data_IF_130308951465
#
_entry.id   IF_130308951465
#
_cell.length_a   1.000
_cell.length_b   1.000
_cell.length_c   1.000
_cell.angle_alpha   90.00
_cell.angle_beta   90.00
_cell.angle_gamma   90.00
#
_symmetry.space_group_name_H-M   'P 1'
#
loop_
_entity.id
_entity.type
_entity.pdbx_description
1 polymer ?
#
# COMPACT_ATOMS: atom_id res chain seq x y z
N UNK A 1 -12.29 68.38 12.67
CA UNK A 1 -13.41 69.47 12.42
C UNK A 1 -14.20 69.41 11.58
N UNK A 2 -14.84 68.57 11.23
CA UNK A 2 -16.15 68.78 11.47
C UNK A 2 -17.05 70.38 11.49
N UNK A 3 -17.86 70.31 11.11
CA UNK A 3 -18.31 71.40 10.74
C UNK A 3 -18.32 72.70 9.67
N UNK A 4 -18.81 72.80 8.75
CA UNK A 4 -18.41 74.10 7.82
C UNK A 4 -18.89 73.54 6.04
N UNK A 5 -19.83 72.82 6.14
CA UNK A 5 -20.17 72.69 4.66
C UNK A 5 -21.80 72.33 4.48
N UNK A 6 -22.54 72.77 5.56
CA UNK A 6 -23.79 72.89 5.77
C UNK A 6 -24.03 74.53 5.81
N UNK A 7 -24.75 75.12 4.52
CA UNK A 7 -24.89 76.35 3.98
C UNK A 7 -24.53 77.26 2.92
N UNK A 8 -24.03 76.10 1.69
CA UNK A 8 -24.30 76.71 0.47
C UNK A 8 -25.65 76.28 -0.05
N UNK A 9 -26.88 76.47 0.77
CA UNK A 9 -27.90 76.32 0.52
C UNK A 9 -28.42 76.63 -1.06
N UNK A 10 -28.98 76.34 -1.50
CA UNK A 10 -30.08 76.13 -2.48
C UNK A 10 -30.40 77.46 -2.93
N UNK A 11 -30.21 78.50 -3.99
CA UNK A 11 -30.65 79.02 -4.53
C UNK A 11 -29.50 79.54 -6.01
N UNK A 12 -29.49 78.70 -7.00
CA UNK A 12 -29.29 79.03 -7.87
C UNK A 12 -29.26 77.71 -9.36
N UNK A 13 -30.47 76.90 -9.11
CA UNK A 13 -31.22 76.60 -10.51
C UNK A 13 -31.72 77.95 -11.16
N UNK A 14 -31.20 78.46 -12.61
CA UNK A 14 -31.16 79.19 -13.38
C UNK A 14 -30.74 78.20 -14.48
N UNK A 15 -31.81 78.14 -15.43
CA UNK A 15 -31.27 78.47 -17.29
C UNK A 15 -30.11 77.91 -17.62
N UNK A 16 -30.52 77.12 -18.74
CA UNK A 16 -30.77 77.08 -20.52
C UNK A 16 -30.56 75.71 -21.21
N UNK A 17 -31.00 75.79 -22.15
CA UNK A 17 -31.94 76.64 -22.74
C UNK A 17 -33.22 75.29 -23.67
N UNK A 18 -33.95 75.66 -24.38
CA UNK A 18 -34.93 75.55 -25.22
C UNK A 18 -34.38 74.09 -26.48
N UNK A 19 -35.37 73.42 -26.38
CA UNK A 19 -34.93 72.79 -27.52
C UNK A 19 -35.97 73.31 -28.60
N UNK A 20 -35.76 72.87 -30.21
CA UNK A 20 -36.26 73.02 -30.95
C UNK A 20 -37.51 72.57 -31.84
N UNK A 21 -38.45 72.95 -32.36
CA UNK A 21 -39.87 72.33 -32.23
C UNK A 21 -40.42 71.00 -32.98
N UNK A 22 -41.06 70.10 -32.70
CA UNK A 22 -41.69 69.19 -33.28
C UNK A 22 -41.48 69.23 -34.46
N UNK A 23 -41.20 67.97 -35.25
CA UNK A 23 -42.11 68.00 -36.82
C UNK A 23 -42.94 66.91 -36.56
N UNK A 24 -43.67 66.89 -37.86
CA UNK A 24 -45.51 66.54 -37.31
C UNK A 24 -45.85 64.83 -38.35
N UNK A 25 -44.79 64.22 -38.20
CA UNK A 25 -44.60 63.32 -39.08
C UNK A 25 -44.92 61.67 -38.63
N UNK A 26 -45.44 61.45 -37.60
CA UNK A 26 -45.17 60.16 -36.92
C UNK A 26 -46.71 58.79 -37.34
N UNK A 27 -46.45 58.60 -38.45
CA UNK A 27 -47.19 57.67 -38.85
C UNK A 27 -47.31 56.23 -38.23
N UNK A 28 -48.14 56.00 -37.61
CA UNK A 28 -49.13 54.71 -37.10
C UNK A 28 -48.12 53.57 -37.86
N UNK A 29 -47.10 53.05 -36.98
CA UNK A 29 -46.54 51.95 -37.42
C UNK A 29 -47.70 51.12 -37.55
N UNK A 30 -48.13 50.62 -38.14
CA UNK A 30 -49.33 49.63 -38.74
C UNK A 30 -48.33 48.06 -38.96
N UNK A 31 -48.09 47.42 -38.14
CA UNK A 31 -47.58 46.54 -38.42
C UNK A 31 -48.05 45.79 -39.41
N UNK A 32 -47.38 45.33 -40.10
CA UNK A 32 -47.30 44.19 -41.60
C UNK A 32 -47.53 42.98 -40.54
N UNK A 33 -48.58 42.50 -40.79
CA UNK A 33 -49.26 41.19 -40.64
C UNK A 33 -48.22 40.40 -42.19
N UNK A 34 -47.60 39.44 -41.71
CA UNK A 34 -47.15 39.04 -43.14
C UNK A 34 -47.79 38.14 -44.01
N UNK A 35 -49.29 37.74 -43.54
CA UNK A 35 -49.94 36.54 -43.76
C UNK A 35 -51.50 36.80 -44.59
N UNK A 36 -52.24 38.27 -44.18
CA UNK A 36 -53.21 38.54 -44.54
C UNK A 36 -54.01 37.58 -45.58
N UNK A 37 -53.57 37.78 -47.15
CA UNK A 37 -53.64 37.55 -48.52
C UNK A 37 -53.45 36.32 -49.00
N UNK A 38 -53.15 35.19 -48.53
CA UNK A 38 -53.07 34.05 -49.07
C UNK A 38 -54.08 33.31 -48.94
N UNK A 39 -55.08 33.83 -48.61
CA UNK A 39 -56.55 32.51 -47.85
C UNK A 39 -57.53 32.44 -49.28
N UNK A 40 -57.56 33.61 -50.08
CA UNK A 40 -58.69 33.80 -50.97
C UNK A 40 -58.68 32.90 -52.07
N UNK A 41 -57.77 31.89 -52.82
CA UNK A 41 -57.66 31.14 -53.43
C UNK A 41 -57.79 29.80 -53.28
N UNK A 42 -57.45 29.36 -51.64
CA UNK A 42 -57.01 28.08 -51.44
C UNK A 42 -58.43 27.40 -50.52
N UNK A 43 -59.01 26.04 -51.02
CA UNK A 43 -60.23 25.35 -50.22
C UNK A 43 -59.81 25.27 -48.99
N UNK A 44 -60.64 25.91 -48.53
CA UNK A 44 -60.77 25.27 -46.63
C UNK A 44 -60.19 24.08 -46.33
N UNK A 45 -60.95 22.88 -46.99
CA UNK A 45 -60.69 21.76 -46.96
C UNK A 45 -59.01 21.13 -47.09
N UNK A 46 -58.20 21.89 -48.25
CA UNK A 46 -57.33 21.95 -48.31
C UNK A 46 -56.23 21.93 -47.06
N UNK A 47 -56.36 23.40 -46.84
CA UNK A 47 -55.80 23.89 -45.81
C UNK A 47 -56.20 22.96 -44.46
N UNK A 48 -57.33 22.29 -44.15
CA UNK A 48 -57.25 21.79 -42.68
C UNK A 48 -56.85 19.99 -43.32
N UNK A 49 -56.60 19.71 -44.49
CA UNK A 49 -55.68 18.51 -44.52
C UNK A 49 -54.14 18.67 -44.69
N UNK A 50 -53.80 19.82 -45.10
CA UNK A 50 -52.47 20.21 -45.21
C UNK A 50 -52.13 20.11 -43.28
N UNK A 51 -52.93 21.25 -42.32
CA UNK A 51 -53.11 21.26 -41.09
C UNK A 51 -53.14 19.92 -40.37
N UNK A 52 -53.76 18.81 -40.69
CA UNK A 52 -53.98 17.57 -40.44
C UNK A 52 -52.55 17.16 -40.37
N UNK A 53 -51.81 16.91 -41.91
CA UNK A 53 -50.65 16.17 -42.12
C UNK A 53 -49.56 16.81 -41.18
N UNK A 54 -49.46 18.16 -40.65
CA UNK A 54 -48.46 18.83 -40.07
C UNK A 54 -48.84 18.49 -38.44
N UNK A 55 -49.57 18.06 -38.16
CA UNK A 55 -50.14 17.87 -36.72
C UNK A 55 -49.56 16.41 -36.96
N UNK A 56 -49.83 15.23 -37.72
CA UNK A 56 -49.52 13.95 -37.54
C UNK A 56 -47.87 14.22 -37.95
N UNK A 57 -47.33 14.65 -38.64
CA UNK A 57 -45.50 14.48 -39.10
C UNK A 57 -44.97 15.70 -37.25
N UNK A 58 -46.25 16.61 -36.13
CA UNK A 58 -45.06 16.88 -35.30
C UNK A 58 -45.46 15.63 -34.16
N UNK A 59 -46.58 15.01 -34.36
CA UNK A 59 -46.66 13.62 -33.65
C UNK A 59 -45.51 12.75 -33.67
N UNK A 60 -45.39 11.92 -34.97
CA UNK A 60 -44.19 11.39 -35.11
C UNK A 60 -43.07 11.81 -34.62
N UNK A 61 -42.70 13.36 -34.79
CA UNK A 61 -41.27 13.72 -35.01
C UNK A 61 -41.24 13.45 -33.01
N UNK A 62 -42.54 14.18 -31.97
CA UNK A 62 -42.79 13.90 -30.62
C UNK A 62 -42.64 12.37 -30.10
N UNK A 63 -43.00 11.94 -31.04
CA UNK A 63 -42.35 10.23 -30.87
C UNK A 63 -41.43 9.75 -30.78
N UNK A 64 -41.03 10.06 -31.89
CA UNK A 64 -39.57 9.90 -32.34
C UNK A 64 -38.43 10.32 -31.58
N UNK A 65 -39.05 11.18 -30.95
CA UNK A 65 -37.83 12.38 -30.12
C UNK A 65 -38.27 12.25 -28.80
N UNK A 66 -39.11 11.46 -28.55
CA UNK A 66 -39.62 10.71 -26.98
C UNK A 66 -38.87 9.43 -26.83
N UNK A 67 -39.12 8.67 -27.90
CA UNK A 67 -38.06 7.25 -27.84
C UNK A 67 -37.03 7.40 -27.84
N UNK A 68 -36.09 8.47 -28.04
CA UNK A 68 -34.73 8.16 -28.34
C UNK A 68 -33.87 8.28 -26.96
N UNK A 69 -33.12 6.86 -26.51
CA UNK A 69 -32.27 6.89 -25.91
C UNK A 69 -30.85 7.02 -25.75
N UNK A 70 -30.31 7.85 -25.00
CA UNK A 70 -29.40 8.70 -25.30
C UNK A 70 -27.88 7.95 -24.92
N UNK A 71 -27.36 7.43 -25.50
CA UNK A 71 -26.27 6.03 -25.39
C UNK A 71 -24.58 7.11 -25.23
N UNK A 72 -24.94 8.86 -25.24
CA UNK A 72 -23.50 8.97 -25.12
C UNK A 72 -22.95 9.53 -23.96
N UNK A 73 -23.47 8.99 -22.56
CA UNK A 73 -23.08 9.37 -21.03
C UNK A 73 -22.62 8.14 -20.44
N UNK A 74 -22.02 7.00 -20.80
CA UNK A 74 -21.88 5.78 -20.64
C UNK A 74 -20.27 5.56 -20.95
N UNK A 75 -19.74 5.43 -19.97
CA UNK A 75 -17.25 5.35 -19.80
C UNK A 75 -17.42 3.93 -19.52
N UNK A 76 -16.57 3.33 -20.08
CA UNK A 76 -15.91 1.76 -19.63
C UNK A 76 -15.05 1.92 -18.82
N UNK A 77 -14.77 1.72 -17.58
CA UNK A 77 -13.84 2.01 -16.76
C UNK A 77 -13.17 0.06 -16.38
N UNK A 78 -11.94 0.06 -16.71
CA UNK A 78 -11.76 -1.00 -16.39
C UNK A 78 -10.62 -1.12 -15.13
N UNK A 79 -9.86 -1.85 -14.31
CA UNK A 79 -8.56 -1.67 -13.40
C UNK A 79 -8.74 -3.11 -12.87
N UNK A 80 -7.52 -2.61 -12.64
CA UNK A 80 -6.77 -4.24 -11.35
C UNK A 80 -6.04 -4.01 -10.37
N UNK A 81 -5.87 -5.00 -9.59
CA UNK A 81 -4.59 -4.73 -8.52
C UNK A 81 -2.93 -4.13 -8.82
N UNK A 82 -3.18 -4.45 -10.24
CA UNK A 82 -1.51 -4.30 -10.58
C UNK A 82 -1.81 -3.17 -11.80
N UNK A 83 -2.84 -2.88 -12.33
CA UNK A 83 -3.39 -1.43 -12.93
C UNK A 83 -4.14 -1.16 -13.08
N UNK A 84 -3.75 0.33 -13.02
CA UNK A 84 -4.55 1.44 -12.14
C UNK A 84 -5.31 1.91 -13.12
N UNK A 85 -5.13 1.91 -14.72
CA UNK A 85 -5.88 2.22 -15.75
C UNK A 85 -5.44 1.87 -16.82
N UNK A 86 -4.72 0.99 -17.36
CA UNK A 86 -4.16 0.62 -18.56
C UNK A 86 -5.34 -0.39 -19.32
N UNK A 87 -5.09 -0.42 -20.60
CA UNK A 87 -5.93 -1.38 -21.29
C UNK A 87 -4.94 -2.74 -21.70
N UNK A 88 -3.99 -2.64 -20.80
CA UNK A 88 -2.82 -3.89 -21.00
C UNK A 88 -2.73 -4.58 -19.37
N UNK A 89 -3.67 -6.28 -19.66
CA UNK A 89 -3.28 -6.90 -18.48
C UNK A 89 -2.61 -8.41 -18.65
N UNK A 90 -2.82 -9.11 -17.71
CA UNK A 90 -2.15 -10.31 -17.81
C UNK A 90 -2.55 -11.48 -17.55
N UNK A 91 -2.68 -12.83 -18.34
CA UNK A 91 -3.24 -13.95 -18.17
C UNK A 91 -3.87 -13.82 -16.29
N UNK A 92 -4.80 -14.94 -16.52
CA UNK A 92 -5.20 -15.26 -15.05
C UNK A 92 -5.59 -13.97 -14.29
N UNK A 93 -5.56 -12.71 -14.83
CA UNK A 93 -5.05 -11.19 -13.98
C UNK A 93 -7.18 -11.43 -13.52
N UNK A 94 -7.59 -11.00 -12.46
CA UNK A 94 -9.31 -10.64 -12.04
C UNK A 94 -8.99 -8.85 -12.33
N UNK A 95 -9.57 -8.80 -13.71
CA UNK A 95 -10.23 -7.32 -13.91
C UNK A 95 -11.18 -7.02 -13.73
N UNK A 96 -11.39 -5.78 -13.13
CA UNK A 96 -13.02 -5.30 -12.67
C UNK A 96 -13.07 -4.39 -13.53
N UNK A 97 -14.39 -4.68 -14.39
CA UNK A 97 -15.47 -3.98 -15.09
C UNK A 97 -16.56 -2.95 -14.58
N UNK A 98 -16.22 -1.95 -14.99
CA UNK A 98 -17.73 -0.92 -14.25
C UNK A 98 -17.96 0.05 -15.51
N UNK A 99 -19.06 -0.01 -15.29
CA UNK A 99 -20.12 1.30 -16.30
C UNK A 99 -20.49 2.42 -15.11
N UNK A 100 -19.35 3.23 -15.98
CA UNK A 100 -19.63 4.51 -15.40
C UNK A 100 -21.03 5.47 -16.02
N UNK A 101 -22.08 5.80 -15.23
CA UNK A 101 -22.80 6.36 -15.88
C UNK A 101 -22.90 7.63 -15.10
N UNK A 102 -22.74 9.27 -16.00
CA UNK A 102 -22.91 10.28 -15.08
C UNK A 102 -24.55 10.59 -14.98
N UNK A 103 -25.27 9.69 -15.63
CA UNK A 103 -26.79 9.82 -15.05
C UNK A 103 -27.84 8.92 -14.60
N UNK A 104 -27.29 8.16 -14.13
CA UNK A 104 -27.75 7.20 -13.40
C UNK A 104 -29.20 6.20 -13.35
N UNK A 105 -29.31 6.42 -14.77
CA UNK A 105 -30.96 6.02 -15.31
C UNK A 105 -30.44 4.89 -16.18
N UNK A 106 -29.27 3.99 -16.51
CA UNK A 106 -29.45 2.62 -17.48
C UNK A 106 -29.58 1.91 -16.38
N UNK A 107 -30.70 1.23 -16.34
CA UNK A 107 -30.45 -0.45 -15.57
C UNK A 107 -30.36 -1.27 -16.37
N UNK A 108 -30.05 -2.52 -15.97
CA UNK A 108 -29.75 -3.72 -17.30
C UNK A 108 -28.65 -3.78 -18.11
N UNK A 109 -27.21 -3.40 -17.17
CA UNK A 109 -26.06 -3.74 -18.44
C UNK A 109 -25.81 -4.81 -18.27
N UNK A 110 -25.40 -5.64 -19.53
CA UNK A 110 -24.94 -6.75 -20.19
C UNK A 110 -23.34 -6.52 -20.73
N UNK A 111 -22.46 -7.53 -19.83
CA UNK A 111 -21.13 -7.48 -20.44
C UNK A 111 -21.06 -8.81 -21.05
N UNK A 112 -20.23 -8.47 -22.43
CA UNK A 112 -19.66 -9.82 -23.09
C UNK A 112 -18.15 -9.14 -23.55
N UNK A 113 -17.04 -10.53 -23.27
CA UNK A 113 -15.62 -10.20 -22.78
C UNK A 113 -14.96 -10.21 -24.26
N UNK A 114 -15.90 -11.00 -24.83
CA UNK A 114 -14.79 -11.31 -26.45
C UNK A 114 -14.13 -12.86 -26.63
N UNK A 115 -14.35 -13.54 -25.51
CA UNK A 115 -13.13 -14.78 -25.57
C UNK A 115 -13.98 -16.11 -25.12
N UNK A 116 -15.53 -15.73 -25.60
CA UNK A 116 -16.62 -16.84 -25.38
C UNK A 116 -17.08 -17.81 -24.27
N UNK A 117 -16.83 -16.60 -23.27
CA UNK A 117 -16.98 -16.33 -21.57
C UNK A 117 -18.54 -16.27 -21.90
N UNK A 118 -19.33 -16.74 -20.77
CA UNK A 118 -20.78 -15.79 -20.34
C UNK A 118 -21.24 -15.24 -19.95
N UNK A 119 -21.91 -14.27 -20.50
CA UNK A 119 -22.14 -13.13 -20.24
C UNK A 119 -22.54 -12.74 -18.98
N UNK A 120 -21.90 -11.63 -18.31
CA UNK A 120 -22.03 -10.85 -17.00
C UNK A 120 -23.32 -10.19 -16.88
N UNK A 121 -23.97 -9.95 -16.31
CA UNK A 121 -25.01 -8.53 -15.92
C UNK A 121 -24.66 -7.68 -14.56
N UNK A 122 -24.35 -6.81 -14.66
CA UNK A 122 -24.62 -5.53 -13.57
C UNK A 122 -23.80 -4.27 -13.95
N UNK A 123 -23.52 -3.57 -12.84
CA UNK A 123 -22.52 -2.00 -12.86
C UNK A 123 -21.08 -2.57 -12.94
N UNK A 124 -20.87 -3.14 -12.13
CA UNK A 124 -19.61 -3.58 -11.83
C UNK A 124 -19.63 -5.33 -11.71
N UNK A 125 -18.58 -6.17 -12.62
CA UNK A 125 -18.33 -7.18 -13.39
C UNK A 125 -16.98 -7.55 -12.97
N UNK A 126 -17.07 -8.76 -12.43
CA UNK A 126 -15.53 -9.57 -12.85
C UNK A 126 -15.34 -10.29 -13.35
N UNK A 127 -13.94 -10.20 -14.40
CA UNK A 127 -13.50 -10.73 -15.30
C UNK A 127 -11.96 -11.94 -15.30
N UNK A 128 -11.71 -12.50 -16.08
CA UNK A 128 -10.16 -12.93 -15.83
C UNK A 128 -9.91 -14.11 -17.32
N UNK A 129 -8.76 -13.58 -18.18
CA UNK A 129 -8.61 -14.41 -19.69
C UNK A 129 -7.99 -14.87 -19.72
N UNK A 130 -8.07 -16.62 -19.97
CA UNK A 130 -6.93 -17.24 -19.71
C UNK A 130 -5.94 -17.61 -20.63
N UNK A 131 -5.98 -17.00 -21.95
CA UNK A 131 -5.26 -16.95 -22.69
C UNK A 131 -4.68 -15.60 -22.97
N UNK A 132 -3.66 -15.58 -23.79
CA UNK A 132 -3.32 -13.71 -24.28
C UNK A 132 -3.64 -13.47 -25.71
N UNK A 133 -4.10 -12.25 -25.77
CA UNK A 133 -5.05 -12.35 -26.80
C UNK A 133 -5.53 -10.35 -26.83
N UNK A 134 -5.95 -10.21 -27.84
CA UNK A 134 -6.74 -8.50 -28.28
C UNK A 134 -8.14 -9.31 -27.86
N UNK A 135 -9.09 -8.62 -27.01
CA UNK A 135 -10.31 -9.41 -26.86
C UNK A 135 -10.78 -7.27 -26.93
N UNK A 136 -12.02 -7.29 -27.32
CA UNK A 136 -13.29 -7.18 -28.01
C UNK A 136 -14.45 -6.49 -26.71
N UNK A 137 -14.24 -5.95 -25.71
CA UNK A 137 -15.24 -5.87 -24.64
C UNK A 137 -16.61 -5.46 -25.31
N UNK A 138 -17.54 -5.84 -25.29
CA UNK A 138 -19.20 -5.34 -25.66
C UNK A 138 -19.72 -4.87 -24.66
N UNK A 139 -20.32 -3.73 -23.68
CA UNK A 139 -21.11 -3.25 -22.76
C UNK A 139 -22.71 -2.86 -23.83
N UNK A 140 -23.39 -3.86 -23.18
CA UNK A 140 -24.74 -3.50 -23.60
C UNK A 140 -25.99 -3.43 -23.02
N UNK A 141 -26.68 -2.03 -23.01
CA UNK A 141 -27.61 -1.45 -22.04
C UNK A 141 -28.82 -0.57 -23.06
N UNK A 142 -29.96 -1.80 -22.74
CA UNK A 142 -31.37 -1.29 -23.59
C UNK A 142 -31.00 -1.70 -25.18
N UNK A 143 -31.14 -0.99 -26.04
CA UNK A 143 -30.46 0.04 -27.42
C UNK A 143 -29.08 0.06 -27.45
N UNK A 144 -28.18 0.46 -26.37
CA UNK A 144 -27.24 1.32 -26.64
C UNK A 144 -25.79 -0.32 -26.61
N UNK A 145 -25.12 0.40 -27.42
CA UNK A 145 -23.71 -0.57 -27.30
C UNK A 145 -22.78 0.15 -27.33
N UNK A 146 -21.77 -0.20 -26.25
CA UNK A 146 -20.30 0.24 -26.41
C UNK A 146 -19.46 -1.06 -26.36
N UNK A 147 -18.14 -0.46 -26.65
CA UNK A 147 -16.69 -1.74 -26.85
C UNK A 147 -15.78 -0.49 -26.82
N UNK A 148 -15.03 -1.82 -26.24
CA UNK A 148 -13.56 -1.32 -25.69
C UNK A 148 -12.52 -2.51 -26.30
N UNK A 149 -11.75 -2.17 -26.43
CA UNK A 149 -10.13 -3.08 -27.03
C UNK A 149 -9.65 -3.71 -25.85
N UNK A 150 -8.97 -4.59 -25.15
CA UNK A 150 -8.02 -5.21 -23.89
C UNK A 150 -7.48 -6.17 -24.34
N UNK A 151 -5.95 -5.23 -24.29
CA UNK A 151 -5.03 -6.29 -24.74
C UNK A 151 -4.60 -7.29 -22.91
N UNK A 152 -4.48 -8.61 -23.43
CA UNK A 152 -3.99 -9.79 -22.62
C UNK A 152 -2.86 -9.91 -22.93
N UNK A 153 -1.66 -9.95 -22.15
CA UNK A 153 -0.48 -10.58 -22.34
C UNK A 153 -0.06 -11.62 -21.73
N UNK A 154 0.87 -12.62 -21.79
CA UNK A 154 1.18 -13.61 -20.52
C UNK A 154 2.22 -13.10 -19.69
N UNK A 155 2.12 -13.34 -18.63
CA UNK A 155 3.08 -12.74 -17.56
C UNK A 155 4.59 -13.09 -18.39
N UNK A 156 5.26 -12.55 -17.83
CA UNK A 156 6.62 -12.10 -17.90
C UNK A 156 7.12 -13.98 -17.89
N UNK A 157 8.15 -14.14 -17.99
CA UNK A 157 8.89 -15.64 -17.56
C UNK A 157 8.74 -15.46 -16.20
N UNK A 158 7.90 -16.26 -15.40
CA UNK A 158 8.95 -16.74 -14.02
C UNK A 158 10.21 -17.47 -14.68
N UNK A 159 11.06 -16.62 -14.21
CA UNK A 159 12.73 -17.35 -14.17
C UNK A 159 12.50 -17.92 -13.23
N UNK A 160 12.31 -19.22 -13.67
CA UNK A 160 12.08 -20.70 -12.50
C UNK A 160 13.69 -20.49 -12.15
N UNK A 161 14.43 -19.80 -11.29
CA UNK A 161 15.29 -19.86 -10.91
C UNK A 161 15.01 -20.78 -9.95
N UNK A 162 15.29 -21.72 -9.80
CA UNK A 162 15.17 -22.80 -8.67
C UNK A 162 15.14 -22.29 -7.41
N UNK A 163 14.44 -22.74 -6.40
CA UNK A 163 14.45 -21.97 -5.19
C UNK A 163 15.69 -21.91 -4.52
N UNK A 164 16.50 -20.35 -4.71
CA UNK A 164 17.92 -20.51 -4.53
C UNK A 164 17.43 -20.75 -2.46
N UNK A 165 18.40 -21.59 -2.34
CA UNK A 165 18.25 -21.95 -0.63
C UNK A 165 17.69 -20.84 -0.21
N UNK A 166 17.54 -20.87 1.19
CA UNK A 166 17.48 -19.16 1.58
C UNK A 166 18.75 -19.11 2.60
N UNK A 167 19.50 -18.76 1.72
CA UNK A 167 21.10 -18.55 2.40
C UNK A 167 21.19 -17.39 3.31
N UNK A 168 21.47 -17.67 4.10
CA UNK A 168 21.84 -16.60 5.07
C UNK A 168 23.23 -16.35 5.65
N UNK A 169 23.58 -15.04 4.69
CA UNK A 169 25.23 -15.15 5.14
C UNK A 169 25.45 -14.49 6.08
N UNK A 170 26.94 -15.32 6.53
CA UNK A 170 27.27 -15.03 8.05
C UNK A 170 29.02 -14.26 7.83
N UNK A 171 29.59 -13.33 8.42
CA UNK A 171 30.54 -12.78 8.46
C UNK A 171 31.23 -13.72 10.02
N UNK A 172 32.23 -14.59 9.65
CA UNK A 172 33.01 -14.89 10.40
C UNK A 172 34.43 -14.42 10.56
N UNK A 173 35.03 -13.84 11.96
CA UNK A 173 36.05 -13.04 12.31
C UNK A 173 35.69 -12.10 13.20
N UNK A 174 36.76 -11.37 14.00
CA UNK A 174 36.61 -10.89 15.03
C UNK A 174 36.20 -9.84 14.89
N UNK A 175 35.20 -8.91 16.12
CA UNK A 175 34.69 -7.84 16.34
C UNK A 175 35.69 -6.74 16.84
N UNK A 176 36.39 -6.95 17.14
CA UNK A 176 37.94 -5.67 17.82
C UNK A 176 38.97 -6.35 17.27
N UNK A 177 39.75 -5.02 16.64
CA UNK A 177 40.75 -5.42 16.21
C UNK A 177 42.32 -4.22 16.15
N UNK A 178 42.97 -4.02 16.18
CA UNK A 178 44.00 -3.19 16.17
C UNK A 178 44.49 -2.53 15.06
N UNK A 179 44.96 -1.05 14.98
CA UNK A 179 45.79 -0.55 13.71
C UNK A 179 46.58 -1.74 13.32
N UNK A 180 47.17 -1.56 12.15
CA UNK A 180 48.56 -2.13 11.64
C UNK A 180 48.58 -4.10 11.79
N UNK A 181 47.69 -4.33 12.28
CA UNK A 181 47.62 -6.03 12.21
C UNK A 181 46.67 -6.29 11.18
N UNK A 182 47.17 -7.57 10.49
CA UNK A 182 46.30 -8.08 9.72
C UNK A 182 45.06 -8.99 10.16
N UNK A 183 44.06 -8.79 9.69
CA UNK A 183 42.45 -9.49 10.05
C UNK A 183 42.05 -10.20 8.68
N UNK A 184 41.49 -11.71 9.58
CA UNK A 184 41.06 -12.13 8.27
C UNK A 184 39.48 -12.35 8.57
N UNK A 185 38.99 -12.16 7.49
CA UNK A 185 37.51 -12.31 7.67
C UNK A 185 37.16 -13.16 6.63
N UNK A 186 36.23 -14.20 7.19
CA UNK A 186 35.76 -15.44 6.29
C UNK A 186 33.95 -15.89 5.88
N UNK A 187 33.49 -16.37 5.26
CA UNK A 187 32.65 -16.97 4.97
C UNK A 187 32.22 -18.30 5.12
N UNK A 188 31.27 -18.65 6.39
CA UNK A 188 31.00 -20.09 6.51
C UNK A 188 29.24 -20.52 5.99
N UNK A 189 28.82 -19.90 5.06
CA UNK A 189 27.25 -19.74 4.55
C UNK A 189 27.42 -21.42 4.03
N UNK A 190 26.00 -21.95 4.06
CA UNK A 190 26.07 -22.88 3.31
C UNK A 190 25.14 -22.73 2.40
N UNK A 191 25.65 -23.12 0.87
CA UNK A 191 25.12 -22.99 -0.26
C UNK A 191 25.72 -21.49 -1.23
N UNK A 192 26.67 -20.86 -0.30
CA UNK A 192 27.73 -19.53 -0.97
C UNK A 192 29.11 -20.41 -2.05
N UNK A 193 28.50 -19.56 -3.53
CA UNK A 193 29.45 -20.23 -4.21
C UNK A 193 30.11 -18.80 -5.27
N UNK A 194 29.38 -17.51 -4.77
CA UNK A 194 30.43 -16.47 -4.82
C UNK A 194 30.13 -15.38 -3.30
N UNK A 195 30.93 -14.60 -3.58
CA UNK A 195 31.14 -13.39 -2.09
C UNK A 195 31.35 -12.28 -3.02
N UNK A 196 31.42 -11.05 -2.76
CA UNK A 196 30.85 -9.51 -2.53
C UNK A 196 31.53 -9.01 -1.32
N UNK A 197 32.71 -8.92 -0.80
CA UNK A 197 33.21 -8.18 0.61
C UNK A 197 33.23 -6.36 0.02
N UNK A 198 33.13 -5.81 1.12
CA UNK A 198 33.09 -3.97 0.99
C UNK A 198 33.20 -3.56 2.30
N UNK A 199 33.95 -2.70 2.70
CA UNK A 199 33.92 -1.80 3.71
C UNK A 199 32.74 -0.50 3.28
N UNK A 200 32.15 -0.15 4.27
CA UNK A 200 31.30 1.04 3.89
C UNK A 200 32.10 2.95 4.03
N UNK A 201 32.95 2.41 3.42
CA UNK A 201 33.57 3.73 2.95
C UNK A 201 33.80 4.36 1.92
N UNK A 202 34.04 5.31 1.39
CA UNK A 202 34.75 5.88 0.58
C UNK A 202 36.09 5.07 -0.34
N UNK A 203 35.11 4.99 -1.28
CA UNK A 203 36.39 4.22 -2.52
C UNK A 203 36.50 3.00 -1.52
N UNK A 204 36.06 1.97 -1.38
CA UNK A 204 36.25 0.79 -0.75
C UNK A 204 36.51 0.08 -1.34
N UNK A 205 37.42 -0.89 -1.45
CA UNK A 205 37.69 -1.85 -2.79
C UNK A 205 36.26 -3.11 -2.57
N UNK A 206 36.01 -3.56 -3.71
CA UNK A 206 34.93 -4.83 -3.22
C UNK A 206 36.57 -6.09 -3.85
N UNK A 207 36.21 -7.23 -2.93
CA UNK A 207 36.63 -8.43 -2.74
C UNK A 207 35.90 -9.66 -3.33
N UNK A 208 35.94 -10.89 -3.83
CA UNK A 208 35.45 -11.38 -4.12
C UNK A 208 35.82 -13.12 -3.98
N UNK A 209 36.55 -13.21 -3.23
CA UNK A 209 37.41 -14.67 -2.41
C UNK A 209 36.41 -14.70 -1.25
N UNK A 210 36.56 -15.84 -0.90
CA UNK A 210 35.96 -16.72 0.10
C UNK A 210 36.25 -16.09 1.41
N UNK A 211 37.59 -15.44 1.80
CA UNK A 211 38.18 -14.89 2.99
C UNK A 211 39.11 -14.09 2.15
N UNK A 212 38.86 -13.11 3.13
CA UNK A 212 39.62 -11.70 2.70
C UNK A 212 40.44 -11.12 4.04
N UNK A 213 41.55 -10.88 3.95
CA UNK A 213 42.08 -10.07 4.85
C UNK A 213 42.44 -8.53 5.11
N UNK A 214 42.28 -7.76 5.97
CA UNK A 214 42.26 -6.50 5.96
C UNK A 214 43.49 -5.75 6.92
N UNK A 215 43.77 -4.83 6.96
CA UNK A 215 44.61 -3.78 7.71
C UNK A 215 44.20 -3.11 7.87
N UNK A 216 44.16 -2.21 8.87
CA UNK A 216 43.32 -1.14 9.12
C UNK A 216 44.04 -0.06 9.76
N UNK A 217 44.73 1.00 9.00
CA UNK A 217 45.49 2.47 9.52
C UNK A 217 45.12 3.41 10.35
N UNK A 218 43.78 3.31 10.67
CA UNK A 218 43.05 3.89 11.71
C UNK A 218 42.43 3.58 12.46
N UNK A 219 42.16 4.50 13.97
CA UNK A 219 41.22 3.82 14.96
C UNK A 219 39.98 3.89 14.59
N UNK A 220 38.95 3.41 15.03
CA UNK A 220 37.41 3.84 15.30
C UNK A 220 36.48 2.79 14.51
N UNK A 221 35.05 3.18 14.40
CA UNK A 221 34.03 1.67 13.90
C UNK A 221 34.51 1.74 12.56
N UNK A 222 34.33 0.10 11.84
CA UNK A 222 34.18 0.04 10.51
C UNK A 222 32.78 -0.36 10.25
N UNK A 223 32.16 -0.87 8.87
CA UNK A 223 31.14 -2.01 8.73
C UNK A 223 31.71 -2.80 7.63
N UNK A 224 31.66 -3.95 7.83
CA UNK A 224 31.99 -4.76 6.90
C UNK A 224 30.38 -5.27 5.80
N UNK A 225 30.59 -5.30 4.99
CA UNK A 225 29.26 -5.76 4.12
C UNK A 225 29.35 -7.22 3.36
N UNK A 226 28.74 -8.32 3.56
CA UNK A 226 29.18 -8.98 2.66
C UNK A 226 27.92 -9.39 1.88
N UNK A 227 28.16 -9.61 0.43
CA UNK A 227 26.69 -10.25 -0.23
C UNK A 227 27.32 -10.94 -0.84
N UNK A 228 25.96 -12.16 -0.99
CA UNK A 228 26.22 -13.90 -1.23
C UNK A 228 26.21 -14.22 -2.47
N UNK A 229 26.26 -14.79 -3.60
CA UNK A 229 25.83 -15.22 -4.66
C UNK A 229 24.96 -14.20 -5.34
N UNK A 230 25.54 -13.07 -5.36
CA UNK A 230 25.04 -11.49 -6.27
C UNK A 230 23.40 -11.35 -5.55
N UNK A 231 23.00 -11.50 -3.93
CA UNK A 231 22.11 -11.52 -3.50
C UNK A 231 22.04 -10.01 -3.09
N UNK A 232 22.20 -9.01 -3.26
CA UNK A 232 21.97 -7.57 -2.18
C UNK A 232 21.04 -7.90 -1.43
N UNK A 233 19.98 -7.94 -1.83
CA UNK A 233 18.43 -8.38 -0.40
C UNK A 233 19.09 -8.68 0.75
N UNK A 234 19.78 -10.22 1.04
CA UNK A 234 20.36 -10.57 1.69
C UNK A 234 21.91 -10.27 2.47
N UNK A 235 21.73 -8.83 2.30
CA UNK A 235 23.41 -8.59 2.58
C UNK A 235 23.40 -8.50 4.33
N UNK A 236 24.68 -9.48 4.31
CA UNK A 236 24.97 -9.10 6.01
C UNK A 236 26.08 -7.57 6.43
N UNK A 237 25.62 -7.56 7.47
CA UNK A 237 27.02 -6.25 8.00
C UNK A 237 27.38 -6.83 9.24
N UNK A 238 28.62 -6.89 9.43
CA UNK A 238 30.16 -6.69 10.68
C UNK A 238 30.21 -5.20 10.80
N UNK A 239 29.86 -5.24 12.28
CA UNK A 239 30.33 -3.78 12.55
C UNK A 239 31.70 -4.43 13.35
N UNK A 240 33.16 -3.62 13.26
CA UNK A 240 34.30 -3.69 13.77
C UNK A 240 34.83 -2.26 14.24
N UNK A 241 35.16 -3.01 15.58
CA UNK A 241 36.02 -1.82 16.27
C UNK A 241 37.64 -1.51 16.31
N UNK A 242 38.16 -0.83 15.60
CA UNK A 242 39.50 -0.83 15.51
C UNK A 242 40.21 0.46 16.82
N UNK A 243 40.62 -0.23 17.54
CA UNK A 243 41.41 0.20 18.59
C UNK A 243 42.99 0.91 18.12
N UNK A 244 43.65 1.48 18.60
CA UNK A 244 44.64 2.29 18.44
C UNK A 244 45.91 0.84 18.53
N UNK A 245 47.09 1.46 17.68
CA UNK A 245 47.86 0.39 18.35
C UNK A 245 48.56 0.15 20.17
N UNK A 246 48.66 -1.09 20.18
CA UNK A 246 49.61 -0.65 21.90
C UNK A 246 50.89 0.05 21.64
N UNK A 247 50.88 0.89 22.57
CA UNK A 247 52.25 1.94 22.64
C UNK A 247 52.77 0.48 23.76
N UNK A 248 53.97 0.44 22.99
CA UNK A 248 55.47 0.36 23.84
C UNK A 248 55.71 0.62 24.88
N UNK A 249 55.54 0.33 26.25
CA UNK A 249 55.87 1.27 26.77
C UNK A 249 57.23 1.97 26.93
N UNK A 250 57.31 2.87 26.93
CA UNK A 250 58.74 4.08 26.41
C UNK A 250 59.57 3.87 27.66
N UNK A 251 60.47 2.58 27.71
CA UNK A 251 61.26 2.36 28.05
C UNK A 251 62.08 3.41 28.56
N UNK A 252 62.27 4.17 29.33
CA UNK A 252 62.54 5.39 30.15
C UNK A 252 62.03 6.04 31.61
N UNK A 253 61.10 5.57 32.65
CA UNK A 253 61.63 5.31 33.83
C UNK A 253 61.64 4.21 34.32
N UNK A 254 62.41 3.55 35.71
CA UNK A 254 62.93 2.88 36.10
C UNK A 254 61.77 2.36 37.31
N UNK A 255 60.52 1.82 36.52
CA UNK A 255 59.85 1.27 37.81
C UNK A 255 60.33 0.14 38.38
N UNK A 256 60.83 0.27 39.69
CA UNK A 256 61.24 -0.59 40.50
C UNK A 256 59.65 -0.89 41.09
N UNK A 257 59.14 -2.02 40.57
CA UNK A 257 58.12 -2.55 41.27
C UNK A 257 58.11 -2.87 42.69
N UNK A 258 57.34 -2.06 43.80
CA UNK A 258 57.62 -2.32 45.16
C UNK A 258 57.26 -3.99 45.39
N UNK A 259 58.19 -5.14 46.17
CA UNK A 259 58.19 -6.02 46.65
C UNK A 259 56.73 -6.68 47.07
N UNK A 260 56.30 -7.38 46.47
CA UNK A 260 54.81 -8.47 46.15
C UNK A 260 54.81 -8.98 47.95
N UNK A 261 53.84 -8.69 48.51
CA UNK A 261 53.54 -9.10 49.74
C UNK A 261 53.25 -10.74 49.29
N UNK A 262 54.39 -11.08 50.14
CA UNK A 262 54.19 -12.77 50.21
C UNK A 262 52.99 -13.08 50.16
N UNK A 263 52.11 -14.24 49.42
CA UNK A 263 51.07 -15.01 50.19
C UNK A 263 51.40 -15.58 51.34
N UNK A 264 50.53 -15.36 52.40
CA UNK A 264 50.13 -16.58 53.06
C UNK A 264 48.90 -17.39 52.49
N UNK A 265 50.04 -18.94 52.47
CA UNK A 265 49.53 -20.07 52.51
C UNK A 265 48.90 -20.47 52.93
N UNK A 266 46.81 -20.38 52.64
CA UNK A 266 46.37 -21.83 53.18
C UNK A 266 44.93 -21.40 52.64
N UNK A 267 43.93 -22.38 52.14
CA UNK A 267 42.53 -22.28 52.32
C UNK A 267 41.58 -21.65 51.34
N UNK A 268 42.11 -21.73 50.18
CA UNK A 268 40.58 -21.71 48.71
C UNK A 268 39.30 -20.25 48.93
N UNK A 269 39.74 -19.32 48.80
CA UNK A 269 38.62 -18.47 48.48
C UNK A 269 37.92 -18.23 46.58
N UNK A 270 37.26 -18.63 47.11
CA UNK A 270 36.01 -19.06 45.68
C UNK A 270 36.21 -18.40 43.94
N UNK A 271 36.24 -20.05 42.99
CA UNK A 271 36.33 -19.08 41.92
C UNK A 271 35.22 -17.88 41.69
N UNK A 272 35.62 -16.82 41.12
CA UNK A 272 34.85 -16.41 40.58
C UNK A 272 33.59 -16.71 39.59
N UNK A 273 32.73 -17.29 39.94
CA UNK A 273 31.95 -17.90 39.32
C UNK A 273 31.75 -16.98 38.18
N UNK A 274 31.40 -16.98 36.87
CA UNK A 274 30.93 -16.51 35.48
C UNK A 274 29.22 -15.89 36.63
N UNK A 275 29.46 -14.36 36.46
CA UNK A 275 28.09 -13.93 36.71
C UNK A 275 26.68 -14.75 35.96
N UNK A 276 25.71 -15.67 36.20
CA UNK A 276 25.23 -16.47 35.71
C UNK A 276 24.25 -15.36 34.49
N UNK A 277 24.61 -15.68 33.52
CA UNK A 277 24.15 -15.11 32.03
C UNK A 277 22.65 -15.33 32.04
N UNK A 278 21.90 -14.45 32.54
CA UNK A 278 20.60 -14.59 32.94
C UNK A 278 20.00 -14.84 31.23
N UNK A 279 18.96 -16.35 31.86
CA UNK A 279 18.48 -17.15 30.59
C UNK A 279 17.85 -16.47 29.62
N UNK A 280 18.52 -16.00 28.72
CA UNK A 280 17.67 -15.33 27.54
C UNK A 280 17.04 -15.85 27.10
N UNK A 281 15.93 -15.65 26.82
CA UNK A 281 14.66 -15.86 26.18
C UNK A 281 14.99 -16.71 25.02
N UNK A 282 14.20 -18.00 24.46
CA UNK A 282 14.54 -18.17 23.37
C UNK A 282 13.84 -17.47 22.40
N UNK A 283 14.56 -17.32 21.17
CA UNK A 283 13.99 -16.41 19.91
C UNK A 283 13.02 -17.37 19.58
N UNK A 284 11.96 -16.39 19.40
CA UNK A 284 10.78 -17.11 18.34
C UNK A 284 10.15 -15.21 17.33
N UNK A 285 9.78 -16.09 16.63
CA UNK A 285 9.09 -15.36 15.13
C UNK A 285 7.96 -14.72 16.02
N UNK A 286 7.15 -13.90 15.00
CA UNK A 286 5.55 -13.69 15.44
C UNK A 286 4.58 -14.51 14.70
N UNK A 287 5.25 -15.01 13.59
CA UNK A 287 4.31 -16.12 13.06
C UNK A 287 4.30 -17.57 13.77
N UNK A 288 5.81 -17.51 14.07
CA UNK A 288 5.72 -18.48 15.12
C UNK A 288 5.10 -18.85 16.24
N UNK A 289 5.10 -17.78 17.09
CA UNK A 289 4.27 -17.66 17.93
C UNK A 289 2.96 -17.87 17.67
N UNK A 290 2.40 -17.37 16.59
CA UNK A 290 0.80 -17.32 16.14
C UNK A 290 0.53 -19.25 15.46
N UNK A 291 1.40 -19.23 15.34
CA UNK A 291 1.23 -20.80 14.55
C UNK A 291 1.00 -21.51 16.45
N UNK A 292 2.16 -21.97 17.51
CA UNK A 292 1.89 -21.97 18.53
C UNK A 292 0.55 -21.91 18.97
N UNK A 293 0.15 -20.67 18.95
CA UNK A 293 -1.53 -20.27 19.61
C UNK A 293 -2.26 -20.99 18.75
N UNK A 294 -2.46 -21.04 17.43
CA UNK A 294 -3.07 -22.09 17.01
C UNK A 294 -3.12 -23.22 17.14
N UNK A 295 -2.21 -23.98 17.94
CA UNK A 295 -1.67 -25.39 17.99
C UNK A 295 -2.82 -25.59 19.35
N UNK A 296 -2.33 -24.50 20.44
CA UNK A 296 -3.23 -24.47 21.73
C UNK A 296 -4.55 -24.28 21.38
N UNK A 297 -4.97 -23.51 20.28
CA UNK A 297 -6.61 -23.40 20.08
C UNK A 297 -6.92 -24.56 19.43
N UNK A 298 -6.02 -25.88 18.73
CA UNK A 298 -6.34 -27.14 18.30
C UNK A 298 -6.23 -28.09 19.59
N UNK A 299 -5.77 -27.84 21.03
CA UNK A 299 -5.57 -28.94 21.85
C UNK A 299 -4.15 -29.80 21.57
N UNK A 300 -3.38 -29.33 20.63
CA UNK A 300 -1.86 -29.51 20.26
C UNK A 300 -0.84 -29.53 21.13
N UNK A 301 -1.04 -28.07 21.93
CA UNK A 301 -0.44 -27.41 22.61
C UNK A 301 -0.97 -27.11 24.26
N UNK A 302 -0.17 -27.07 25.03
CA UNK A 302 -0.62 -26.92 26.70
C UNK A 302 -0.14 -25.08 26.80
N UNK A 303 -0.70 -24.54 27.96
CA UNK A 303 -0.25 -23.10 28.03
C UNK A 303 1.29 -22.82 28.59
N UNK A 304 1.20 -23.78 29.24
CA UNK A 304 3.16 -24.28 29.64
C UNK A 304 4.38 -24.01 28.53
N UNK A 305 3.68 -24.30 27.28
CA UNK A 305 4.67 -24.32 25.99
C UNK A 305 5.05 -22.82 26.18
N UNK A 306 4.55 -21.97 26.68
CA UNK A 306 4.20 -20.84 26.49
C UNK A 306 5.56 -19.69 27.54
N UNK A 307 5.88 -20.53 28.37
CA UNK A 307 6.30 -20.04 29.70
C UNK A 307 7.57 -19.37 29.41
N UNK A 308 8.71 -20.43 28.61
CA UNK A 308 10.16 -19.93 28.43
C UNK A 308 9.91 -18.93 27.26
N UNK A 309 9.34 -18.29 26.76
CA UNK A 309 9.04 -17.41 25.76
C UNK A 309 8.94 -15.65 26.74
N UNK A 310 7.58 -16.14 27.68
CA UNK A 310 7.20 -15.18 28.42
C UNK A 310 8.19 -14.92 29.93
N UNK A 311 9.65 -15.61 30.13
CA UNK A 311 10.38 -16.01 31.11
C UNK A 311 9.73 -16.46 32.56
N UNK A 312 8.57 -17.53 32.45
CA UNK A 312 7.42 -17.69 33.25
C UNK A 312 6.36 -17.46 33.64
N UNK A 313 5.95 -15.70 32.97
CA UNK A 313 5.17 -14.53 33.54
C UNK A 313 3.89 -15.13 32.10
N UNK A 314 3.35 -15.94 32.25
CA UNK A 314 2.03 -16.13 32.35
C UNK A 314 0.56 -15.49 32.54
N UNK A 315 0.84 -14.02 33.20
CA UNK A 315 -0.05 -13.09 32.91
C UNK A 315 0.94 -11.79 32.22
N UNK A 316 1.35 -12.30 31.23
CA UNK A 316 1.35 -11.29 30.29
C UNK A 316 0.57 -10.58 29.53
N UNK A 317 0.69 -9.63 29.29
CA UNK A 317 -0.80 -8.35 28.90
C UNK A 317 -0.62 -8.88 27.40
N UNK A 318 -2.08 -9.29 27.21
CA UNK A 318 -2.97 -9.25 25.80
C UNK A 318 -3.73 -8.28 25.36
N UNK A 319 -3.34 -7.48 23.82
CA UNK A 319 -4.01 -6.97 23.65
C UNK A 319 -4.82 -7.24 22.27
N UNK A 320 -6.26 -7.49 22.87
CA UNK A 320 -7.25 -8.27 21.79
C UNK A 320 -7.80 -7.28 20.61
N UNK A 321 -7.39 -6.81 19.62
CA UNK A 321 -8.40 -6.02 18.31
C UNK A 321 -8.02 -4.54 18.85
N UNK A 322 -6.66 -4.16 19.27
CA UNK A 322 -6.65 -2.92 19.78
C UNK A 322 -7.61 -2.29 20.96
N UNK A 323 -8.77 -3.23 21.60
CA UNK A 323 -9.40 -2.53 22.52
C UNK A 323 -9.28 -3.46 23.33
N UNK A 324 -9.39 -4.77 23.83
CA UNK A 324 -9.39 -5.41 24.93
C UNK A 324 -8.54 -5.67 25.54
N UNK A 325 -8.15 -5.70 26.30
CA UNK A 325 -6.72 -6.15 27.32
C UNK A 325 -7.39 -7.02 28.35
N UNK A 326 -6.27 -7.95 28.10
CA UNK A 326 -6.49 -9.89 28.57
C UNK A 326 -5.24 -10.01 29.06
N UNK A 327 -5.12 -10.98 30.20
CA UNK A 327 -3.82 -11.61 30.79
C UNK A 327 -3.88 -13.21 29.68
N UNK A 328 -2.27 -12.90 29.14
CA UNK A 328 -2.05 -14.14 28.35
C UNK A 328 -2.67 -15.59 28.99
N UNK A 329 -2.84 -16.43 30.31
CA UNK A 329 -3.92 -17.28 30.50
C UNK A 329 -5.12 -16.89 30.04
N UNK A 330 -5.90 -15.70 30.86
CA UNK A 330 -7.01 -15.84 29.97
C UNK A 330 -7.65 -15.48 28.52
N UNK A 331 -6.97 -15.02 27.48
CA UNK A 331 -6.49 -15.38 26.16
C UNK A 331 -6.91 -16.68 26.20
N UNK A 332 -5.88 -17.61 26.57
CA UNK A 332 -5.43 -18.90 25.98
C UNK A 332 -6.63 -19.65 26.35
N UNK A 333 -7.11 -19.81 27.53
CA UNK A 333 -8.31 -20.20 28.32
C UNK A 333 -9.82 -19.68 26.98
N UNK A 334 -9.84 -18.92 26.69
CA UNK A 334 -10.91 -17.98 25.69
C UNK A 334 -10.86 -18.70 24.03
N UNK A 335 -9.61 -19.15 23.61
CA UNK A 335 -9.44 -19.97 22.50
C UNK A 335 -9.37 -21.12 22.47
N UNK A 336 -8.99 -21.69 23.59
CA UNK A 336 -8.68 -23.13 23.52
C UNK A 336 -10.08 -23.85 23.37
N UNK A 337 -10.05 -24.55 22.45
CA UNK A 337 -10.97 -25.90 22.06
C UNK A 337 -11.93 -24.67 20.81
N UNK A 338 -12.15 -23.36 20.75
CA UNK A 338 -12.93 -23.30 19.79
C UNK A 338 -13.04 -22.96 18.39
N UNK A 339 -13.09 -23.85 17.90
CA UNK A 339 -12.63 -23.76 16.52
C UNK A 339 -13.63 -22.51 15.44
N UNK A 340 -13.94 -21.85 16.12
CA UNK A 340 -14.42 -20.47 15.28
C UNK A 340 -13.92 -19.30 15.52
N UNK A 341 -12.61 -18.89 16.11
CA UNK A 341 -11.90 -17.88 16.51
C UNK A 341 -10.58 -18.11 15.82
N UNK A 342 -10.74 -17.61 14.25
CA UNK A 342 -9.12 -17.12 13.41
C UNK A 342 -7.78 -16.40 14.01
N UNK A 343 -6.74 -16.33 14.32
CA UNK A 343 -6.18 -16.08 14.38
C UNK A 343 -5.25 -15.07 13.41
N UNK A 344 -5.37 -14.01 12.94
CA UNK A 344 -5.28 -13.23 12.09
C UNK A 344 -3.99 -12.43 11.89
N UNK A 345 -3.56 -12.39 13.35
CA UNK A 345 -2.28 -11.50 13.36
C UNK A 345 -1.77 -11.71 15.06
N UNK A 346 -0.55 -11.90 14.87
CA UNK A 346 0.17 -11.82 16.20
C UNK A 346 1.37 -10.72 15.81
N UNK A 347 1.63 -10.21 16.79
CA UNK A 347 2.76 -8.90 17.18
C UNK A 347 3.11 -8.91 18.50
N UNK A 348 4.71 -9.77 18.66
CA UNK A 348 5.16 -9.48 20.28
C UNK A 348 6.11 -8.24 20.26
N UNK A 349 6.26 -8.14 21.66
CA UNK A 349 6.58 -6.81 22.00
C UNK A 349 7.78 -7.47 23.65
N UNK A 350 8.99 -7.28 23.14
CA UNK A 350 10.12 -7.91 23.76
C UNK A 350 10.37 -6.94 24.53
N UNK A 351 11.25 -7.50 25.62
CA UNK A 351 12.57 -6.80 26.27
C UNK A 351 13.39 -7.27 25.84
N UNK A 352 14.73 -5.97 26.47
CA UNK A 352 15.93 -5.95 26.33
C UNK A 352 16.71 -7.60 26.69
N UNK A 353 15.79 -8.46 27.70
CA UNK A 353 15.88 -9.92 27.67
C UNK A 353 15.99 -10.75 26.82
N UNK A 354 14.87 -10.33 25.82
CA UNK A 354 14.08 -11.38 24.74
C UNK A 354 12.83 -11.70 25.22
N UNK A 355 12.27 -11.41 26.43
CA UNK A 355 10.91 -12.12 27.08
C UNK A 355 10.06 -11.24 26.51
N UNK A 356 8.98 -12.13 26.23
CA UNK A 356 7.47 -11.40 25.87
C UNK A 356 6.91 -10.46 26.88
N UNK A 357 6.80 -9.25 26.85
CA UNK A 357 5.89 -8.83 27.47
C UNK A 357 4.59 -8.43 27.29
N UNK A 358 4.43 -7.85 25.95
CA UNK A 358 3.07 -7.54 25.67
C UNK A 358 2.85 -8.28 24.16
N UNK A 359 1.61 -8.44 24.03
CA UNK A 359 1.09 -9.84 23.11
C UNK A 359 0.04 -8.57 22.35
N UNK A 360 -0.02 -8.24 20.97
CA UNK A 360 -0.91 -7.96 19.81
C UNK A 360 -1.43 -8.83 19.34
N UNK A 361 -3.26 -8.97 19.65
CA UNK A 361 -3.82 -10.63 18.69
C UNK A 361 -4.82 -9.15 18.49
N UNK A 362 -4.52 -9.59 16.73
CA UNK A 362 -6.03 -9.45 15.78
C UNK A 362 -6.38 -10.77 15.63
N UNK A 363 -7.74 -10.67 16.15
CA UNK A 363 -8.86 -12.45 15.54
C UNK A 363 -9.78 -11.76 14.96
N UNK A 364 -11.02 -13.00 14.13
CA UNK A 364 -11.84 -12.47 13.53
C UNK A 364 -12.81 -13.93 14.73
N UNK A 365 -14.18 -13.38 14.83
CA UNK A 365 -14.81 -14.62 15.47
C UNK A 365 -16.16 -14.09 14.32
N UNK A 366 -15.87 -15.58 13.59
CA UNK A 366 -17.01 -15.86 12.49
C UNK A 366 -18.21 -15.82 13.34
N UNK A 367 -19.17 -14.83 12.75
CA UNK A 367 -19.74 -14.34 13.46
C UNK A 367 -21.59 -14.91 12.75
N UNK A 368 -21.52 -15.74 14.17
CA UNK A 368 -23.71 -16.61 13.92
C UNK A 368 -24.29 -15.35 12.83
N UNK A 369 -24.54 -16.12 11.53
CA UNK A 369 -25.66 -15.80 10.66
C UNK A 369 -26.80 -15.78 11.64
N UNK A 370 -27.05 -15.11 12.69
CA UNK A 370 -28.42 -15.10 13.29
C UNK A 370 -29.22 -14.69 12.32
N UNK A 371 -30.13 -15.48 11.90
CA UNK A 371 -31.70 -15.38 11.10
C UNK A 371 -32.56 -14.64 12.19
N UNK A 372 -33.14 -13.85 11.58
CA UNK A 372 -33.93 -12.80 12.49
C UNK A 372 -34.72 -12.17 11.02
#
# INVERSE_FOLDING_TARGET
MAIYLKNYLKLQKREKPMAPPKQPNERKVNSVRPFSNITSHIDPMVMYTFLALLIISVAMLAFKAGTREDCSNVSLALSSRLHGVNTSFTVGEVITFRADNANKRAAGYEWKFGDSSVQQQGQQVYHAYSAAGSYTITLQAGKCSWQQEVLVVNPPPVNNTAPVPDVFPVIDGPEEVFVGRPVTFSNSTPGANSWEWRLQQPNAETHTERSHTYVFSSPGDRILTLVVNGDASRMVKKRITVFPAPQTPRNNDPFVPPPFPTPATDGGAPVATPLPEKPKAPAISDDEFKSMLTQLSNKQKTIQDFSPYLCNNLNARVLLNDKDVKTFTQFCDAIRGKKRIKIEMVNLIKDPEGCVKEIRVRYDKKGFLGIF
#
